data_IF_659172681823
#
_entry.id   IF_659172681823
#
_cell.length_a   1.000
_cell.length_b   1.000
_cell.length_c   1.000
_cell.angle_alpha   90.00
_cell.angle_beta   90.00
_cell.angle_gamma   90.00
#
_symmetry.space_group_name_H-M   'P 1'
#
loop_
_entity.id
_entity.type
_entity.pdbx_description
1 polymer ?
#
# COMPACT_ATOMS: atom_id res chain seq x y z
N UNK A 1 -19.14 -18.43 13.41
CA UNK A 1 -17.85 -17.62 13.72
C UNK A 1 -17.81 -17.54 12.15
N UNK A 2 -16.65 -18.23 11.83
CA UNK A 2 -16.32 -18.54 10.21
C UNK A 2 -16.74 -17.63 9.07
N UNK A 3 -18.57 -17.52 9.00
CA UNK A 3 -19.10 -16.93 8.07
C UNK A 3 -19.67 -15.65 8.40
N UNK A 4 -19.67 -15.39 9.71
CA UNK A 4 -19.69 -14.07 9.94
C UNK A 4 -18.46 -13.27 9.76
N UNK A 5 -17.26 -13.50 10.39
CA UNK A 5 -15.83 -13.34 9.88
C UNK A 5 -15.54 -12.99 8.46
N UNK A 6 -15.93 -13.80 7.51
CA UNK A 6 -16.28 -13.60 5.98
C UNK A 6 -16.97 -12.84 5.38
N UNK A 7 -17.91 -12.68 5.89
CA UNK A 7 -18.67 -11.77 5.43
C UNK A 7 -18.55 -10.22 5.85
N UNK A 8 -18.00 -10.21 6.64
CA UNK A 8 -16.82 -8.78 7.44
C UNK A 8 -15.97 -8.33 6.29
N UNK A 9 -15.19 -9.38 5.70
CA UNK A 9 -13.88 -9.08 5.18
C UNK A 9 -14.39 -8.82 4.11
N UNK A 10 -15.38 -9.48 3.44
CA UNK A 10 -16.01 -9.13 1.74
C UNK A 10 -16.40 -7.79 1.63
N UNK A 11 -17.16 -7.37 3.06
CA UNK A 11 -17.79 -6.11 2.94
C UNK A 11 -16.53 -4.84 2.85
N UNK A 12 -15.25 -5.31 4.32
CA UNK A 12 -14.33 -4.41 4.33
C UNK A 12 -13.66 -4.46 2.50
N UNK A 13 -13.19 -5.67 1.89
CA UNK A 13 -12.55 -5.47 0.38
C UNK A 13 -13.55 -4.86 -0.30
N UNK A 14 -14.58 -4.84 -0.58
CA UNK A 14 -15.28 -3.85 -1.25
C UNK A 14 -15.75 -2.41 -0.63
N UNK A 15 -15.45 -2.48 0.78
CA UNK A 15 -15.60 -0.67 0.87
C UNK A 15 -14.07 -0.35 0.71
N UNK A 16 -12.69 -0.40 0.76
CA UNK A 16 -11.74 -0.44 0.53
C UNK A 16 -11.46 0.08 -1.43
N UNK A 17 -12.28 -1.41 -1.96
CA UNK A 17 -11.74 -1.03 -3.65
C UNK A 17 -12.98 0.03 -4.11
N UNK A 18 -14.04 0.70 -3.47
CA UNK A 18 -15.08 1.65 -3.45
C UNK A 18 -14.12 2.94 -2.93
N UNK A 19 -13.42 2.76 -1.80
CA UNK A 19 -12.96 4.00 -1.19
C UNK A 19 -11.55 4.32 -2.31
N UNK A 20 -10.96 3.22 -2.79
CA UNK A 20 -9.70 3.26 -4.12
C UNK A 20 -9.96 3.92 -5.17
N UNK A 21 -11.16 3.43 -5.74
CA UNK A 21 -12.12 3.79 -6.48
C UNK A 21 -12.26 5.12 -6.82
N UNK A 22 -12.67 6.08 -5.44
CA UNK A 22 -12.80 7.62 -5.41
C UNK A 22 -11.71 8.43 -5.10
N UNK A 23 -10.42 7.91 -4.86
CA UNK A 23 -9.22 8.25 -4.65
C UNK A 23 -9.25 8.80 -2.77
N UNK A 24 -10.48 8.12 -2.13
CA UNK A 24 -10.92 8.34 -0.30
C UNK A 24 -9.89 7.34 0.48
N UNK A 25 -8.91 6.98 0.03
CA UNK A 25 -7.94 6.45 0.80
C UNK A 25 -6.93 6.61 1.97
N UNK A 26 -7.73 6.88 3.27
CA UNK A 26 -7.10 7.44 4.61
C UNK A 26 -6.30 7.07 5.46
N UNK A 27 -6.15 7.11 6.53
CA UNK A 27 -4.85 6.73 7.82
C UNK A 27 -5.97 5.59 7.92
N UNK A 28 -6.78 5.40 7.76
CA UNK A 28 -7.59 4.59 8.63
C UNK A 28 -7.26 3.27 7.80
N UNK A 29 -7.76 3.29 6.64
CA UNK A 29 -7.73 2.50 5.85
C UNK A 29 -6.38 1.65 5.99
N UNK A 30 -5.49 2.74 5.91
CA UNK A 30 -3.92 2.03 6.33
C UNK A 30 -3.79 1.15 7.82
N UNK A 31 -4.70 1.78 9.00
CA UNK A 31 -4.29 0.34 9.82
C UNK A 31 -5.05 -0.69 9.42
N UNK A 32 -6.33 -0.86 8.95
CA UNK A 32 -7.00 -1.89 8.46
C UNK A 32 -6.14 -3.06 7.64
N UNK A 33 -5.52 -2.71 7.06
CA UNK A 33 -4.08 -2.54 6.11
C UNK A 33 -3.11 -3.57 7.33
N UNK A 34 -2.76 -3.01 7.82
CA UNK A 34 -1.50 -3.27 8.67
C UNK A 34 -2.24 -4.75 9.76
N UNK A 35 -3.46 -4.54 10.14
CA UNK A 35 -4.20 -5.18 11.19
C UNK A 35 -4.74 -6.42 10.32
N UNK A 36 -4.87 -6.63 8.70
CA UNK A 36 -4.89 -7.63 7.82
C UNK A 36 -3.34 -8.23 7.74
N UNK A 37 -2.28 -7.36 7.73
CA UNK A 37 -1.04 -8.18 7.64
C UNK A 37 -0.66 -9.11 8.67
N UNK A 38 -1.20 -8.59 9.66
CA UNK A 38 -0.61 -9.10 11.41
C UNK A 38 -1.36 -10.52 11.27
N UNK A 39 -3.04 -10.29 10.90
CA UNK A 39 -3.69 -11.72 11.17
C UNK A 39 -3.42 -12.37 10.14
N UNK A 40 -2.61 -12.11 9.10
CA UNK A 40 -1.68 -13.40 8.02
C UNK A 40 -0.93 -14.25 8.61
N UNK A 41 -0.47 -13.61 9.95
CA UNK A 41 1.28 -14.34 10.20
C UNK A 41 2.27 -13.51 10.15
N UNK A 42 3.55 -13.36 10.52
CA UNK A 42 4.15 -12.61 10.70
C UNK A 42 4.68 -12.11 9.46
N UNK A 43 4.88 -10.70 9.53
CA UNK A 43 5.03 -10.03 8.23
C UNK A 43 6.26 -10.67 7.40
N UNK A 44 7.41 -11.48 8.14
CA UNK A 44 8.68 -12.22 7.78
C UNK A 44 8.21 -13.19 6.62
N UNK A 45 6.94 -14.23 7.58
CA UNK A 45 6.76 -15.28 6.93
C UNK A 45 5.97 -14.99 5.85
N UNK A 46 5.17 -14.11 6.01
CA UNK A 46 4.08 -13.27 4.62
C UNK A 46 5.14 -13.08 3.45
N UNK A 47 6.24 -12.24 3.64
CA UNK A 47 6.95 -12.15 2.24
C UNK A 47 7.88 -12.98 1.90
N UNK A 48 8.27 -14.00 2.78
CA UNK A 48 9.15 -15.30 2.23
C UNK A 48 8.32 -16.06 1.68
N UNK A 49 6.92 -15.59 1.40
CA UNK A 49 5.76 -16.69 0.76
C UNK A 49 5.56 -16.19 -0.69
N UNK A 50 6.15 -14.99 -0.96
CA UNK A 50 6.29 -14.30 -2.53
C UNK A 50 6.81 -15.23 -2.85
N UNK A 51 6.72 -15.38 -4.34
CA UNK A 51 7.49 -15.85 -5.05
C UNK A 51 8.58 -15.16 -5.80
N UNK A 52 10.01 -14.68 -5.78
CA UNK A 52 10.59 -13.78 -6.32
C UNK A 52 10.85 -12.67 -5.96
N UNK A 53 10.72 -12.99 -4.61
CA UNK A 53 10.40 -11.16 -3.60
C UNK A 53 11.25 -12.07 -2.62
N UNK A 54 11.07 -13.16 -1.76
CA UNK A 54 11.02 -13.78 -0.50
C UNK A 54 12.63 -13.74 -0.34
N UNK A 55 13.13 -14.44 -1.80
CA UNK A 55 14.41 -15.00 -1.73
C UNK A 55 15.64 -13.32 -2.02
N UNK A 56 15.16 -12.68 -2.07
CA UNK A 56 15.94 -11.31 -2.37
C UNK A 56 15.84 -10.06 -1.20
N UNK A 57 14.94 -10.33 -0.02
CA UNK A 57 14.77 -9.82 1.44
C UNK A 57 15.76 -10.37 2.53
N UNK A 58 16.54 -10.15 2.68
CA UNK A 58 17.09 -10.40 3.84
C UNK A 58 16.10 -10.45 5.30
N UNK A 59 16.24 -11.28 6.09
CA UNK A 59 15.47 -11.20 7.33
C UNK A 59 15.96 -9.69 8.03
N UNK A 60 16.56 -9.07 8.01
CA UNK A 60 17.52 -7.81 8.66
C UNK A 60 16.80 -6.94 7.95
N UNK A 61 16.30 -6.85 6.71
CA UNK A 61 15.72 -6.46 6.17
C UNK A 61 14.52 -5.74 6.40
N UNK A 62 13.36 -6.43 7.21
CA UNK A 62 12.12 -6.39 7.64
C UNK A 62 12.18 -6.60 9.10
N UNK A 63 11.99 -5.04 9.38
CA UNK A 63 11.83 -4.45 10.40
C UNK A 63 10.11 -4.52 10.96
N UNK A 64 9.73 -5.32 11.60
CA UNK A 64 8.53 -5.75 11.72
C UNK A 64 8.32 -4.39 13.06
N UNK A 65 9.02 -3.89 14.05
CA UNK A 65 9.17 -2.83 14.63
C UNK A 65 8.25 -1.44 13.93
N UNK A 66 8.63 -1.32 12.84
CA UNK A 66 8.10 0.19 11.65
C UNK A 66 6.71 0.02 11.60
N UNK A 67 6.19 -1.28 11.53
CA UNK A 67 4.41 -1.35 11.57
C UNK A 67 4.08 -0.74 12.95
N UNK A 68 4.50 -1.55 14.35
CA UNK A 68 4.27 -0.95 15.53
C UNK A 68 4.56 0.58 15.45
N UNK A 69 5.35 1.08 15.07
CA UNK A 69 6.03 2.61 15.73
C UNK A 69 4.72 3.29 14.27
N UNK A 70 4.56 3.20 13.45
CA UNK A 70 3.46 3.68 12.40
C UNK A 70 2.14 3.12 13.02
N UNK A 71 1.67 2.36 13.50
CA UNK A 71 0.13 2.04 14.26
C UNK A 71 0.51 3.04 15.54
N UNK A 72 1.53 3.63 16.35
CA UNK A 72 1.23 4.10 17.51
C UNK A 72 1.24 5.87 17.15
N UNK A 73 2.28 5.78 15.62
CA UNK A 73 1.86 7.21 15.59
C UNK A 73 0.27 7.98 15.37
N UNK A 74 -0.36 6.75 14.38
CA UNK A 74 -1.57 6.84 13.99
C UNK A 74 -2.91 6.66 15.10
N UNK A 75 -2.55 6.33 16.02
CA UNK A 75 -3.44 5.95 17.64
C UNK A 75 -3.13 7.53 17.95
N UNK A 76 -2.17 8.32 18.13
CA UNK A 76 -1.82 9.38 18.25
C UNK A 76 -2.71 10.67 17.55
N UNK A 77 -3.28 10.31 16.74
CA UNK A 77 -3.67 11.16 15.87
C UNK A 77 -4.95 11.26 16.13
N UNK A 78 -5.82 12.36 15.81
CA UNK A 78 -7.38 12.77 16.34
C UNK A 78 -8.32 11.94 14.88
N UNK A 79 -9.43 11.54 14.57
CA UNK A 79 -10.09 11.15 13.93
C UNK A 79 -10.21 11.93 12.83
N UNK A 80 -10.52 13.08 12.69
CA UNK A 80 -10.29 14.00 11.55
C UNK A 80 -8.57 14.06 10.94
N UNK A 81 -7.98 13.86 11.86
CA UNK A 81 -6.81 13.67 11.25
C UNK A 81 -6.44 12.25 10.49
N UNK A 82 -7.15 11.71 11.04
CA UNK A 82 -6.76 10.34 10.49
C UNK A 82 -7.43 10.33 8.54
N UNK A 83 -8.23 11.46 8.82
CA UNK A 83 -9.73 11.15 7.69
C UNK A 83 -8.77 12.15 6.61
N UNK A 84 -8.09 13.20 7.25
CA UNK A 84 -7.51 14.09 6.43
C UNK A 84 -6.29 14.69 6.77
N UNK A 85 -4.95 13.70 6.03
CA UNK A 85 -4.06 14.11 6.31
C UNK A 85 -3.74 15.36 6.32
N UNK A 86 -3.92 15.88 5.17
CA UNK A 86 -3.83 17.56 4.67
C UNK A 86 -3.77 18.43 6.13
N UNK A 87 -4.87 18.49 6.88
CA UNK A 87 -4.80 19.39 7.97
C UNK A 87 -3.50 19.31 9.15
N UNK A 88 -2.63 17.90 9.07
CA UNK A 88 -1.97 17.87 10.02
C UNK A 88 -0.77 19.29 9.63
N UNK A 89 -0.39 20.18 10.23
CA UNK A 89 0.62 21.72 10.70
C UNK A 89 1.62 20.72 11.61
N UNK A 90 2.95 21.76 11.07
CA UNK A 90 3.72 21.56 12.26
C UNK A 90 3.13 21.47 13.80
N UNK A 91 2.46 21.94 14.27
CA UNK A 91 1.93 22.00 15.60
C UNK A 91 1.74 20.40 15.76
N UNK A 92 0.44 19.97 15.28
CA UNK A 92 0.07 18.71 15.20
C UNK A 92 0.91 17.62 15.37
N UNK A 93 1.68 17.54 14.45
CA UNK A 93 3.12 16.68 14.33
C UNK A 93 3.90 16.47 15.55
N UNK A 94 4.17 17.44 16.35
CA UNK A 94 5.11 17.66 17.78
C UNK A 94 4.04 16.96 18.67
N UNK A 95 2.75 17.98 18.15
CA UNK A 95 1.53 17.31 19.59
C UNK A 95 1.51 15.54 19.40
N UNK A 96 1.49 15.06 18.10
CA UNK A 96 1.45 13.57 17.83
C UNK A 96 2.37 12.60 18.53
N UNK A 97 3.44 13.34 18.04
CA UNK A 97 5.25 13.26 18.21
C UNK A 97 5.27 12.84 19.55
N UNK A 98 4.83 13.68 20.60
CA UNK A 98 5.10 13.22 21.79
C UNK A 98 3.99 12.48 22.42
N UNK A 99 2.65 12.06 22.43
CA UNK A 99 1.43 11.68 22.14
C UNK A 99 1.85 10.33 22.14
N UNK A 100 3.12 9.86 21.36
CA UNK A 100 3.21 8.23 20.93
C UNK A 100 4.67 8.01 21.37
N UNK A 101 5.38 8.83 21.76
CA UNK A 101 6.80 8.89 22.28
C UNK A 101 8.03 8.94 21.20
N UNK A 102 7.70 9.57 19.52
CA UNK A 102 8.24 9.06 19.04
C UNK A 102 8.85 10.78 18.06
N UNK A 103 9.74 10.58 17.13
CA UNK A 103 10.25 12.26 17.14
C UNK A 103 9.27 12.52 15.69
N UNK A 104 9.09 14.13 15.65
CA UNK A 104 8.54 14.57 14.61
C UNK A 104 9.03 14.00 12.70
N UNK A 105 10.24 13.50 12.94
CA UNK A 105 10.79 12.86 11.40
C UNK A 105 9.95 11.87 11.54
N UNK A 106 9.49 10.60 12.33
CA UNK A 106 8.97 9.52 12.45
C UNK A 106 7.51 9.79 11.48
N UNK A 107 6.97 10.93 11.86
CA UNK A 107 5.43 11.44 11.42
C UNK A 107 5.84 12.01 9.98
N UNK A 108 6.51 12.49 10.07
CA UNK A 108 6.88 13.07 8.69
C UNK A 108 7.13 11.87 7.52
N UNK A 109 8.08 10.80 8.03
CA UNK A 109 8.14 9.88 7.24
C UNK A 109 7.22 9.16 7.23
N UNK A 110 6.16 8.41 8.16
CA UNK A 110 4.96 8.13 7.91
C UNK A 110 4.15 8.68 6.94
N UNK A 111 3.96 10.11 7.17
CA UNK A 111 2.71 10.98 6.35
C UNK A 111 3.49 10.72 4.73
N UNK A 112 4.90 10.85 4.48
CA UNK A 112 5.48 10.48 3.11
C UNK A 112 5.23 9.53 2.59
N UNK A 113 5.25 8.15 3.14
CA UNK A 113 5.14 6.79 2.60
C UNK A 113 3.60 6.75 2.33
N UNK A 114 2.37 7.31 3.23
CA UNK A 114 1.48 7.44 2.81
C UNK A 114 0.11 8.43 1.66
N UNK A 115 1.37 9.90 1.49
CA UNK A 115 1.36 10.30 0.12
C UNK A 115 1.83 9.67 -1.15
N UNK A 116 3.18 8.59 -0.89
CA UNK A 116 3.52 7.98 -2.06
C UNK A 116 2.49 6.86 -2.07
N UNK A 117 1.75 6.08 -1.44
CA UNK A 117 0.80 5.33 -1.46
C UNK A 117 -0.62 5.54 -2.00
N UNK A 118 -0.51 6.57 -1.57
CA UNK A 118 -2.05 7.23 -2.34
C UNK A 118 -1.74 7.57 -3.65
N UNK A 119 -0.71 8.46 -4.42
CA UNK A 119 -0.29 8.31 -4.96
C UNK A 119 -0.07 6.83 -6.19
N UNK A 120 0.02 6.55 -6.07
CA UNK A 120 -0.10 4.75 -6.14
C UNK A 120 -1.33 3.79 -6.62
N UNK A 121 -2.01 4.16 -5.60
CA UNK A 121 -3.58 4.26 -5.50
C UNK A 121 -3.97 4.63 -6.97
N UNK A 122 -4.05 6.12 -6.89
CA UNK A 122 -4.75 7.06 -7.64
C UNK A 122 -3.92 6.28 -9.35
N UNK A 123 -2.79 6.05 -9.32
CA UNK A 123 -2.36 5.59 -10.51
C UNK A 123 -3.20 4.11 -11.01
N UNK A 124 -3.02 2.93 -9.76
CA UNK A 124 -3.49 1.94 -10.01
C UNK A 124 -4.94 1.90 -10.03
N UNK A 125 -5.81 2.75 -9.30
CA UNK A 125 -7.14 2.66 -9.03
C UNK A 125 -8.18 3.54 -9.37
N UNK A 126 -7.36 4.19 -10.75
CA UNK A 126 -8.44 5.26 -11.30
C UNK A 126 -9.31 4.79 -12.50
N UNK A 127 -10.25 3.84 -12.53
CA UNK A 127 -11.35 3.11 -12.85
C UNK A 127 -10.94 3.02 -14.54
N UNK A 128 -11.94 2.25 -15.23
CA UNK A 128 -11.92 1.19 -15.99
C UNK A 128 -10.76 1.75 -17.57
N UNK A 129 -9.35 1.34 -17.03
CA UNK A 129 -8.14 1.41 -18.23
C UNK A 129 -7.30 1.10 -17.15
N UNK A 130 -6.12 0.41 -17.34
CA UNK A 130 -5.27 -0.10 -16.86
C UNK A 130 -4.33 1.14 -16.54
N UNK A 131 -2.81 1.13 -15.81
CA UNK A 131 -2.13 2.45 -15.65
C UNK A 131 -2.21 3.09 -17.12
N UNK A 132 -2.81 4.68 -16.48
CA UNK A 132 -2.83 5.71 -17.66
C UNK A 132 -1.28 5.67 -18.29
N UNK A 133 -0.96 5.14 -19.04
CA UNK A 133 0.36 5.85 -19.79
C UNK A 133 0.02 6.97 -19.86
N UNK A 134 1.75 7.65 -19.51
CA UNK A 134 1.68 8.77 -20.31
C UNK A 134 1.40 8.98 -21.27
N UNK A 135 1.52 10.18 -22.24
CA UNK A 135 1.04 10.71 -23.54
C UNK A 135 2.46 10.03 -24.13
N UNK A 136 3.33 10.20 -23.29
CA UNK A 136 4.96 9.75 -23.92
C UNK A 136 5.28 8.60 -23.90
N UNK A 137 4.92 7.83 -22.91
CA UNK A 137 4.62 6.36 -23.00
C UNK A 137 3.97 5.88 -24.05
N UNK A 138 2.97 5.83 -24.47
CA UNK A 138 1.57 5.67 -25.76
C UNK A 138 2.62 6.10 -26.75
N UNK A 139 3.40 7.12 -27.03
CA UNK A 139 4.06 7.55 -28.56
C UNK A 139 5.00 6.49 -28.49
N UNK A 140 6.13 6.18 -27.65
CA UNK A 140 7.10 5.57 -27.50
C UNK A 140 6.79 4.18 -27.82
N UNK A 141 5.26 3.18 -27.27
CA UNK A 141 4.58 2.43 -27.66
C UNK A 141 4.09 2.01 -29.26
N UNK A 142 3.51 3.37 -29.36
CA UNK A 142 3.53 3.39 -31.08
C UNK A 142 4.22 3.23 -31.98
N UNK A 143 5.71 3.51 -31.64
CA UNK A 143 6.70 4.05 -32.14
C UNK A 143 7.85 2.95 -32.58
N UNK A 144 7.41 1.99 -31.58
CA UNK A 144 8.58 0.66 -31.49
C UNK A 144 7.74 -0.09 -31.07
N UNK A 145 6.82 -1.10 -32.57
CA UNK A 145 6.26 -2.25 -32.09
C UNK A 145 6.64 -3.38 -31.37
N UNK A 146 7.58 -3.59 -31.54
CA UNK A 146 8.94 -4.53 -31.66
C UNK A 146 9.19 -4.55 -29.50
N UNK A 147 9.50 -3.24 -28.84
CA UNK A 147 9.41 -3.51 -27.84
C UNK A 147 8.23 -3.38 -27.03
N UNK A 148 6.81 -3.03 -27.59
CA UNK A 148 5.88 -3.78 -26.84
C UNK A 148 5.75 -5.21 -27.15
N UNK A 149 5.93 -5.93 -28.32
CA UNK A 149 5.74 -7.46 -28.42
C UNK A 149 7.12 -7.84 -27.13
N UNK A 150 8.20 -7.33 -27.28
CA UNK A 150 9.23 -7.89 -25.81
C UNK A 150 8.88 -7.41 -24.81
N UNK A 151 7.64 -6.89 -24.26
CA UNK A 151 7.21 -6.55 -22.83
C UNK A 151 6.01 -7.35 -22.60
N UNK A 152 5.03 -7.95 -23.78
CA UNK A 152 4.55 -8.75 -23.73
C UNK A 152 4.56 -10.24 -23.98
N UNK A 153 5.68 -10.32 -24.29
CA UNK A 153 6.48 -12.01 -25.21
C UNK A 153 7.29 -12.32 -23.92
N UNK A 154 7.42 -11.33 -22.89
CA UNK A 154 8.02 -12.05 -21.93
C UNK A 154 7.34 -12.82 -20.56
N UNK A 155 6.18 -12.54 -20.90
CA UNK A 155 4.93 -13.28 -20.44
C UNK A 155 4.06 -14.42 -20.72
N UNK A 156 4.50 -14.53 -21.94
CA UNK A 156 3.89 -15.36 -22.53
C UNK A 156 4.76 -17.21 -22.74
N UNK A 157 5.76 -16.91 -21.96
CA UNK A 157 7.08 -17.96 -22.69
C UNK A 157 7.91 -19.03 -21.71
N UNK A 158 7.18 -18.86 -20.65
CA UNK A 158 7.68 -20.15 -19.53
C UNK A 158 6.31 -20.24 -18.79
N UNK A 159 5.55 -21.82 -19.46
CA UNK A 159 5.03 -23.25 -19.19
C UNK A 159 5.76 -23.55 -18.08
N UNK A 160 5.45 -23.39 -16.88
CA UNK A 160 6.00 -23.71 -15.53
C UNK A 160 5.94 -24.97 -15.30
N UNK A 161 5.47 -26.16 -15.72
CA UNK A 161 5.42 -27.53 -15.96
C UNK A 161 6.01 -27.88 -17.24
N UNK A 162 6.75 -27.39 -18.14
CA UNK A 162 7.61 -28.14 -18.81
C UNK A 162 7.03 -28.88 -19.89
N UNK A 163 5.71 -28.70 -20.21
CA UNK A 163 4.97 -29.31 -21.59
C UNK A 163 5.12 -28.63 -23.23
#
# INVERSE_FOLDING_TARGET
>A
IERAEMSLDEKKAAELERKLAKNKFDLNDLLDQFDQIERMGSLRDTIKMLPGIGSKIKDEDIDEGAFNRFRSIIYSMTVEERTKPEIINPSRKRRIAAGCGMQVEDVNRLLSQFKQMQKMVKQFGGGKGGPKMSKKMRRMMSQNPEMAQRMMGKNGGSNPFGF
#
